data_IF_812540439348
#
_entry.id   IF_812540439348
#
_cell.length_a   1.000
_cell.length_b   1.000
_cell.length_c   1.000
_cell.angle_alpha   90.00
_cell.angle_beta   90.00
_cell.angle_gamma   90.00
#
_symmetry.space_group_name_H-M   'P 1'
#
loop_
_entity.id
_entity.type
_entity.pdbx_description
1 polymer ?
#
# COMPACT_ATOMS: atom_id res chain seq x y z
N UNK A 1 17.76 19.23 -48.07
CA UNK A 1 17.44 19.98 -46.39
C UNK A 1 16.71 19.48 -45.53
N UNK A 2 15.37 19.68 -45.90
CA UNK A 2 14.19 19.80 -45.15
C UNK A 2 13.55 18.75 -44.69
N UNK A 3 14.12 17.27 -45.20
CA UNK A 3 13.65 15.96 -44.96
C UNK A 3 14.20 16.19 -43.75
N UNK A 4 15.89 15.68 -43.84
CA UNK A 4 16.44 15.34 -42.36
C UNK A 4 15.83 16.52 -41.26
N UNK A 5 15.62 18.08 -41.22
CA UNK A 5 15.00 18.51 -40.33
C UNK A 5 13.71 17.82 -39.56
N UNK A 6 13.11 17.28 -40.57
CA UNK A 6 11.57 16.27 -39.95
C UNK A 6 12.16 15.19 -38.88
N UNK A 7 12.91 14.91 -39.65
CA UNK A 7 13.45 13.78 -38.60
C UNK A 7 14.34 13.73 -37.44
N UNK A 8 14.63 14.93 -37.39
CA UNK A 8 15.64 15.64 -36.45
C UNK A 8 14.09 16.15 -34.98
N UNK A 9 13.35 16.54 -35.72
CA UNK A 9 11.89 16.69 -35.37
C UNK A 9 11.85 15.85 -34.27
N UNK A 10 11.28 14.45 -35.00
CA UNK A 10 10.78 13.57 -34.53
C UNK A 10 11.32 13.09 -33.71
N UNK A 11 13.02 13.06 -33.77
CA UNK A 11 13.80 12.41 -32.26
C UNK A 11 13.49 13.38 -31.36
N UNK A 12 13.81 14.34 -31.30
CA UNK A 12 13.15 15.28 -29.90
C UNK A 12 11.91 15.06 -29.86
N UNK A 13 11.16 14.46 -30.27
CA UNK A 13 10.06 14.38 -29.45
C UNK A 13 9.42 13.34 -28.96
N UNK A 14 10.61 11.89 -28.98
CA UNK A 14 10.63 10.93 -28.21
C UNK A 14 11.65 11.27 -27.04
N UNK A 15 11.75 12.45 -27.29
CA UNK A 15 13.43 12.62 -25.38
C UNK A 15 11.45 12.38 -24.48
N UNK A 16 11.84 11.05 -23.97
CA UNK A 16 10.26 10.40 -22.44
C UNK A 16 10.93 11.71 -21.73
N UNK A 17 9.59 12.09 -21.15
CA UNK A 17 9.55 12.76 -19.57
C UNK A 17 10.61 12.06 -18.82
N UNK A 18 11.73 12.01 -18.49
CA UNK A 18 12.34 11.62 -17.29
C UNK A 18 12.03 12.07 -15.99
N UNK A 19 10.97 10.50 -15.52
CA UNK A 19 10.49 11.61 -14.18
C UNK A 19 11.38 11.08 -13.20
N UNK A 20 11.57 12.58 -12.75
CA UNK A 20 12.34 12.83 -11.35
C UNK A 20 12.28 11.55 -10.70
N UNK A 21 12.82 10.52 -10.10
CA UNK A 21 12.93 9.42 -9.31
C UNK A 21 13.57 10.17 -8.18
N UNK A 22 12.31 10.27 -7.05
CA UNK A 22 12.93 10.53 -5.61
C UNK A 22 14.06 9.10 -4.91
N UNK A 23 14.99 9.88 -4.72
CA UNK A 23 16.13 9.03 -4.20
C UNK A 23 16.39 9.10 -2.91
N UNK A 24 15.03 9.53 -2.11
CA UNK A 24 15.07 10.26 -0.52
C UNK A 24 13.61 9.82 -0.18
N UNK A 25 13.46 9.31 0.69
CA UNK A 25 12.56 9.78 1.91
C UNK A 25 12.35 10.96 2.43
N UNK A 26 11.83 11.63 2.37
CA UNK A 26 11.55 13.00 3.23
C UNK A 26 10.20 12.76 4.13
N UNK A 27 10.86 12.89 5.29
CA UNK A 27 9.85 13.42 6.35
C UNK A 27 8.98 14.58 6.57
N UNK A 28 7.87 14.15 6.78
CA UNK A 28 6.70 15.59 7.26
C UNK A 28 6.14 15.86 5.73
N UNK A 29 5.74 15.06 4.68
CA UNK A 29 5.33 15.43 3.68
C UNK A 29 4.44 13.71 3.22
N UNK A 30 3.67 14.31 2.33
CA UNK A 30 2.59 12.85 1.96
C UNK A 30 4.02 12.04 0.67
N UNK A 31 3.66 10.74 0.87
CA UNK A 31 4.09 10.19 -0.27
C UNK A 31 3.24 9.71 -1.16
N UNK A 32 4.00 9.52 -2.48
CA UNK A 32 3.20 9.39 -3.44
C UNK A 32 3.33 7.89 -4.46
N UNK A 33 2.43 7.07 -4.86
CA UNK A 33 2.14 6.24 -5.25
C UNK A 33 3.19 6.45 -7.24
N UNK A 34 3.37 5.37 -7.52
CA UNK A 34 3.70 5.54 -9.25
C UNK A 34 2.64 6.15 -9.73
N UNK A 35 1.42 6.20 -9.58
CA UNK A 35 0.52 6.90 -10.26
C UNK A 35 -0.38 8.63 -9.86
N UNK A 36 0.46 8.87 -8.79
CA UNK A 36 0.82 10.17 -8.40
C UNK A 36 -0.73 10.33 -7.20
N UNK A 37 -0.85 9.53 -6.70
CA UNK A 37 -1.78 9.14 -5.45
C UNK A 37 -1.17 9.17 -4.00
N UNK A 38 -1.83 9.70 -3.27
CA UNK A 38 -1.13 9.83 -2.05
C UNK A 38 -0.63 7.79 -1.18
N UNK A 39 -0.22 7.82 -0.99
CA UNK A 39 0.17 6.29 -0.32
C UNK A 39 -0.72 7.02 1.06
N UNK A 40 -1.66 5.87 0.95
CA UNK A 40 -2.69 5.71 2.16
C UNK A 40 -2.68 4.30 2.69
N UNK A 41 -1.82 3.96 3.99
CA UNK A 41 -1.34 3.05 4.78
C UNK A 41 -1.08 3.46 6.13
N UNK A 42 -2.11 3.84 6.75
CA UNK A 42 -2.06 3.96 8.45
C UNK A 42 -1.39 3.17 9.22
N UNK A 43 -1.02 3.17 10.66
CA UNK A 43 -0.67 2.27 11.48
C UNK A 43 0.57 1.56 10.83
N UNK A 44 0.87 1.90 9.57
CA UNK A 44 1.89 0.44 8.56
C UNK A 44 2.70 -0.67 9.25
N UNK A 45 2.92 -1.36 8.41
CA UNK A 45 4.35 -2.09 8.71
C UNK A 45 5.11 -2.65 7.37
N UNK A 46 6.44 -2.71 7.31
CA UNK A 46 6.85 -2.84 6.08
C UNK A 46 7.14 -4.45 6.33
N UNK A 47 7.24 -5.38 4.96
CA UNK A 47 7.96 -7.07 4.70
C UNK A 47 8.65 -7.01 3.63
N UNK A 48 9.59 -7.45 3.93
CA UNK A 48 10.62 -7.43 2.63
C UNK A 48 10.52 -9.02 2.50
N UNK A 49 10.70 -9.42 1.11
CA UNK A 49 10.38 -10.89 0.59
C UNK A 49 10.93 -10.59 -0.95
N UNK A 50 11.95 -11.54 -0.97
CA UNK A 50 12.72 -11.56 -1.82
C UNK A 50 13.54 -10.43 -2.50
N UNK A 51 13.89 -9.63 -1.91
CA UNK A 51 14.60 -8.26 -2.44
C UNK A 51 13.71 -7.22 -2.33
N UNK A 52 12.64 -7.37 -2.26
CA UNK A 52 11.01 -6.41 -2.64
C UNK A 52 10.53 -6.15 -1.17
N UNK A 53 9.86 -4.91 -1.30
CA UNK A 53 9.57 -4.27 -0.10
C UNK A 53 8.32 -4.13 -0.16
N UNK A 54 7.13 -4.38 0.88
CA UNK A 54 5.79 -4.69 0.89
C UNK A 54 5.47 -3.35 2.23
N UNK A 55 4.82 -2.88 1.78
CA UNK A 55 4.00 -1.97 2.64
C UNK A 55 2.51 -2.42 3.44
N UNK A 56 2.05 -2.33 4.35
CA UNK A 56 0.74 -2.48 4.56
C UNK A 56 0.28 -1.51 5.77
N UNK A 57 -1.06 -0.88 5.40
CA UNK A 57 -1.71 0.17 6.54
C UNK A 57 -2.65 0.12 5.95
N UNK A 58 -3.55 0.72 7.30
CA UNK A 58 -5.34 1.12 6.90
C UNK A 58 -5.12 1.71 5.72
N UNK A 59 -6.23 1.89 5.20
CA UNK A 59 -7.09 2.43 3.75
C UNK A 59 -7.99 3.30 4.30
N UNK A 60 -7.51 4.21 4.99
CA UNK A 60 -8.76 5.91 5.84
C UNK A 60 -9.27 6.73 4.69
N UNK A 61 -10.17 6.76 5.50
CA UNK A 61 -11.03 7.98 4.65
C UNK A 61 -10.76 9.30 5.91
N UNK A 62 -10.78 10.60 5.02
CA UNK A 62 -10.98 11.76 6.58
C UNK A 62 -12.24 11.79 6.71
N UNK A 63 -13.07 10.78 6.50
CA UNK A 63 -14.78 11.09 6.99
C UNK A 63 -15.42 10.28 8.21
N UNK A 64 -14.44 9.64 8.21
CA UNK A 64 -14.55 8.21 9.04
C UNK A 64 -13.66 7.54 9.78
N UNK A 65 -13.72 6.80 10.76
CA UNK A 65 -12.68 5.80 11.37
C UNK A 65 -13.17 4.66 10.89
N UNK A 66 -14.48 4.45 10.82
CA UNK A 66 -14.80 2.80 10.03
C UNK A 66 -13.73 1.96 9.41
N UNK A 67 -13.63 0.81 9.42
CA UNK A 67 -12.54 0.26 8.46
C UNK A 67 -13.07 -0.13 7.32
N UNK A 68 -12.13 0.48 5.97
CA UNK A 68 -12.97 0.09 5.12
C UNK A 68 -12.01 -1.00 4.07
N UNK A 69 -10.53 -0.93 4.93
CA UNK A 69 -9.66 -1.93 4.38
C UNK A 69 -8.05 -1.92 4.66
N UNK A 70 -7.49 -2.76 4.35
CA UNK A 70 -5.33 -2.22 4.94
C UNK A 70 -5.37 -2.69 2.86
N UNK A 71 -4.47 -1.41 2.57
CA UNK A 71 -3.68 -1.12 1.50
C UNK A 71 -2.50 -2.10 1.46
N UNK A 72 -2.01 -2.74 0.24
CA UNK A 72 -0.80 -2.91 0.53
C UNK A 72 -0.05 -2.24 -1.06
N UNK A 73 1.00 -1.87 -0.63
CA UNK A 73 1.55 -1.08 -1.86
C UNK A 73 3.35 -2.29 -1.71
N UNK A 74 4.15 -1.85 -2.83
CA UNK A 74 5.23 -2.84 -3.47
C UNK A 74 6.00 -1.57 -3.52
N UNK A 75 7.60 -1.91 -3.35
CA UNK A 75 8.94 -0.93 -3.38
C UNK A 75 10.47 -1.80 -3.83
N UNK A 76 10.84 -1.67 -4.35
CA UNK A 76 12.47 -1.90 -4.99
C UNK A 76 13.50 -1.01 -3.36
N UNK A 77 12.82 0.20 -3.49
CA UNK A 77 13.66 1.45 -2.76
C UNK A 77 13.63 1.70 -1.71
N UNK A 78 12.05 1.51 -1.14
CA UNK A 78 11.42 2.30 0.17
C UNK A 78 10.93 3.69 -0.42
N UNK A 79 11.47 4.17 -1.27
CA UNK A 79 11.10 5.75 -2.09
C UNK A 79 9.86 5.40 -3.07
N UNK A 80 10.25 4.41 -3.98
CA UNK A 80 9.15 4.98 -4.89
C UNK A 80 8.11 3.72 -4.62
N UNK A 81 7.17 4.12 -4.54
CA UNK A 81 5.63 2.81 -4.07
C UNK A 81 4.65 2.95 -5.16
N UNK A 82 4.54 1.51 -5.51
CA UNK A 82 3.49 0.99 -6.26
C UNK A 82 2.31 0.58 -5.61
N UNK A 83 1.07 1.38 -6.12
CA UNK A 83 -0.41 0.65 -4.98
C UNK A 83 -0.59 -1.00 -5.70
N UNK A 84 -0.67 -1.85 -5.18
CA UNK A 84 -0.87 -3.02 -5.63
C UNK A 84 -2.30 -3.47 -5.44
N UNK A 85 -2.98 -3.70 -4.07
CA UNK A 85 -3.88 -4.07 -3.89
C UNK A 85 -4.81 -3.59 -2.56
N UNK A 86 -6.18 -3.60 -2.16
CA UNK A 86 -6.66 -3.47 -0.93
C UNK A 86 -6.60 -5.01 -0.86
N UNK A 87 -5.76 -5.30 0.43
CA UNK A 87 -5.60 -7.09 0.60
C UNK A 87 -6.61 -7.50 1.71
N UNK A 88 -7.23 -6.96 2.27
CA UNK A 88 -8.69 -7.14 3.36
C UNK A 88 -9.20 -5.61 3.18
N UNK A 89 -10.52 -6.21 2.91
CA UNK A 89 -11.88 -5.85 2.57
C UNK A 89 -12.73 -5.09 4.18
N UNK A 90 -13.16 -4.39 4.32
CA UNK A 90 -14.43 -4.46 5.03
C UNK A 90 -15.71 -5.62 4.68
N UNK A 91 -15.81 -6.36 6.26
CA UNK A 91 -16.39 -7.49 5.96
C UNK A 91 -18.07 -8.03 5.78
N UNK A 92 -19.14 -8.12 5.45
CA UNK A 92 -19.74 -8.18 5.62
C UNK A 92 -20.40 -8.52 7.17
N UNK A 93 -20.15 -9.17 8.20
CA UNK A 93 -20.22 -9.01 9.57
C UNK A 93 -19.10 -9.32 10.17
N UNK A 94 -19.01 -9.48 12.00
CA UNK A 94 -18.01 -9.76 12.53
C UNK A 94 -17.22 -8.82 12.80
N UNK A 95 -16.01 -8.68 13.46
CA UNK A 95 -15.17 -7.83 14.14
C UNK A 95 -14.33 -6.77 13.07
N UNK A 96 -14.20 -7.10 11.53
CA UNK A 96 -14.74 -5.81 10.60
C UNK A 96 -15.61 -5.96 9.66
N UNK A 97 -16.58 -5.77 10.02
CA UNK A 97 -17.87 -6.08 9.52
C UNK A 97 -18.14 -3.91 9.66
N UNK A 98 -19.40 -4.27 9.19
CA UNK A 98 -19.59 -2.25 9.06
C UNK A 98 -19.58 -1.72 10.23
N UNK A 99 -18.95 -0.46 10.31
CA UNK A 99 -18.87 0.17 11.75
C UNK A 99 -17.83 0.22 12.48
N UNK A 100 -16.88 -0.88 12.18
CA UNK A 100 -15.82 -1.47 12.92
C UNK A 100 -14.49 -0.56 12.68
N UNK A 101 -13.60 -0.66 13.77
CA UNK A 101 -12.17 -0.61 13.21
C UNK A 101 -11.33 -1.42 13.25
N UNK A 102 -10.22 -0.92 12.22
CA UNK A 102 -9.76 -2.14 12.48
C UNK A 102 -8.08 -1.73 11.83
N UNK A 103 -7.42 -1.19 12.90
CA UNK A 103 -6.10 -0.90 12.73
C UNK A 103 -4.81 -1.57 12.79
N UNK A 104 -3.51 -0.82 13.22
CA UNK A 104 -2.20 -1.41 13.33
C UNK A 104 -2.16 -2.93 12.66
N UNK A 105 -2.10 -2.68 11.61
CA UNK A 105 -1.87 -3.79 10.83
C UNK A 105 -0.29 -4.82 11.11
N UNK A 106 0.05 -6.18 11.14
CA UNK A 106 1.30 -6.25 11.18
C UNK A 106 1.14 -7.77 10.03
N UNK A 107 2.21 -7.96 9.46
CA UNK A 107 2.32 -8.71 8.57
C UNK A 107 3.43 -9.89 8.58
N UNK A 108 3.42 -11.09 8.22
CA UNK A 108 4.96 -12.10 8.70
C UNK A 108 4.52 -12.90 7.62
N UNK A 109 5.23 -13.97 7.20
CA UNK A 109 5.66 -15.18 6.83
C UNK A 109 5.57 -16.39 8.06
N UNK A 110 5.04 -17.16 7.87
CA UNK A 110 4.95 -18.48 8.82
C UNK A 110 5.94 -19.61 8.12
N UNK A 111 6.80 -19.78 9.13
CA UNK A 111 8.00 -20.39 8.24
C UNK A 111 7.54 -21.48 8.40
N UNK A 112 6.62 -22.16 9.19
CA UNK A 112 6.15 -23.69 8.46
C UNK A 112 4.62 -24.31 7.47
N UNK A 113 4.10 -22.97 7.47
CA UNK A 113 3.42 -23.16 6.08
C UNK A 113 3.58 -22.66 5.11
N UNK A 114 4.50 -21.44 5.01
CA UNK A 114 4.84 -20.77 4.09
C UNK A 114 4.18 -19.60 3.61
N UNK A 115 2.58 -19.45 4.20
CA UNK A 115 1.27 -18.14 4.05
C UNK A 115 1.91 -17.09 4.95
N UNK A 116 1.25 -15.90 4.52
CA UNK A 116 0.92 -15.04 5.05
C UNK A 116 0.61 -14.57 6.10
N UNK A 117 0.70 -14.27 7.45
CA UNK A 117 -0.32 -14.04 8.70
C UNK A 117 -0.43 -12.34 8.66
N UNK A 118 -1.69 -12.25 8.78
CA UNK A 118 -1.81 -10.41 8.93
C UNK A 118 -2.31 -10.09 10.38
N UNK A 119 -2.27 -9.65 11.07
CA UNK A 119 -2.95 -9.48 12.52
C UNK A 119 -2.96 -7.83 12.33
N UNK A 120 -4.07 -7.67 13.47
CA UNK A 120 -4.52 -6.29 13.24
C UNK A 120 -5.53 -6.31 14.57
N UNK A 121 -5.42 -4.96 14.78
CA UNK A 121 -6.50 -4.72 16.22
C UNK A 121 -8.12 -4.52 15.41
N UNK A 122 -8.71 -5.04 15.99
CA UNK A 122 -10.39 -4.72 16.16
C UNK A 122 -11.06 -4.26 17.13
N UNK A 123 -11.90 -3.24 16.31
CA UNK A 123 -12.67 -2.72 18.23
C UNK A 123 -14.20 -2.46 17.06
N UNK A 124 -15.05 -1.82 18.06
CA UNK A 124 -16.14 -1.06 17.75
C UNK A 124 -15.52 1.02 17.72
N UNK A 125 -16.75 1.35 17.78
CA UNK A 125 -16.14 3.02 17.03
C UNK A 125 -15.82 3.55 18.66
N UNK A 126 -16.08 3.00 19.57
CA UNK A 126 -15.97 3.62 20.47
C UNK A 126 -14.59 3.14 21.71
N UNK A 127 -14.06 2.24 20.98
CA UNK A 127 -13.05 1.58 21.51
C UNK A 127 -13.63 0.43 23.07
N UNK A 128 -14.65 0.04 22.70
CA UNK A 128 -14.75 -0.56 24.03
C UNK A 128 -14.83 -2.60 23.86
N UNK A 129 -14.98 -2.70 22.54
CA UNK A 129 -15.35 -4.03 22.20
C UNK A 129 -13.92 -4.28 21.14
N UNK A 130 -12.67 -4.69 22.15
CA UNK A 130 -11.48 -4.89 21.41
C UNK A 130 -10.70 -6.17 21.35
N UNK A 131 -10.87 -6.90 19.68
CA UNK A 131 -10.26 -8.04 19.02
C UNK A 131 -8.36 -7.91 18.85
N UNK A 132 -7.88 -9.47 18.96
CA UNK A 132 -7.08 -9.60 17.55
C UNK A 132 -7.44 -10.10 16.74
N UNK A 133 -7.87 -9.70 15.41
CA UNK A 133 -7.99 -10.17 14.08
C UNK A 133 -6.83 -10.61 13.56
N UNK A 134 -6.58 -11.75 13.21
CA UNK A 134 -6.21 -12.93 12.07
C UNK A 134 -6.80 -13.19 10.72
N UNK A 135 -5.81 -12.95 9.42
CA UNK A 135 -6.13 -13.28 8.20
C UNK A 135 -4.91 -14.16 7.70
N UNK A 136 -5.36 -15.18 7.13
CA UNK A 136 -4.21 -15.77 5.82
C UNK A 136 -3.84 -16.00 4.35
N UNK A 137 -3.24 -15.32 3.76
CA UNK A 137 -2.99 -15.57 2.64
C UNK A 137 -1.92 -16.64 1.91
N UNK A 138 -2.06 -16.85 1.12
CA UNK A 138 -0.65 -17.66 0.18
C UNK A 138 0.14 -16.95 -0.48
N UNK A 139 -0.02 -15.20 -1.23
CA UNK A 139 0.93 -14.84 -1.34
C UNK A 139 0.57 -13.14 -1.16
N UNK A 140 2.17 -12.38 -0.84
CA UNK A 140 1.94 -11.51 -0.41
C UNK A 140 1.03 -10.32 -0.21
N UNK A 141 0.32 -10.05 -1.48
CA UNK A 141 -0.16 -8.92 -2.09
C UNK A 141 -1.94 -9.61 -2.05
N UNK A 142 -2.19 -10.27 -1.26
CA UNK A 142 -3.62 -11.28 -1.69
C UNK A 142 -4.02 -12.07 -2.93
#
# INVERSE_FOLDING_TARGET
MMKYLLFLLFLLLKAGTATAQNNLVVNGIPWFDDKGNIVNAHGACIVEENGRYYLFGEWKSDKSNAFPGFSCYSSDDLVNWKFENIVLRVQPEGILGPNRVGERVKVMKCPKTGEYIMLMHADDMEYKDPYIGLATCKTIAG
#
